data_IF_820714970200
#
_entry.id   IF_820714970200
#
_cell.length_a   1.000
_cell.length_b   1.000
_cell.length_c   1.000
_cell.angle_alpha   90.00
_cell.angle_beta   90.00
_cell.angle_gamma   90.00
#
_symmetry.space_group_name_H-M   'P 1'
#
loop_
_entity.id
_entity.type
_entity.pdbx_description
1 polymer ?
#
# COMPACT_ATOMS: atom_id res chain seq x y z
N UNK A 1 -23.26 8.68 -3.19
CA UNK A 1 -22.89 8.11 -1.67
C UNK A 1 -21.77 8.86 -1.13
N UNK A 2 -21.80 9.15 0.12
CA UNK A 2 -21.41 9.67 0.63
C UNK A 2 -19.26 9.05 1.09
N UNK A 3 -18.40 9.92 0.93
CA UNK A 3 -17.26 9.15 1.06
C UNK A 3 -16.82 8.78 2.11
N UNK A 4 -16.34 7.40 2.83
CA UNK A 4 -15.75 7.47 4.09
C UNK A 4 -14.30 8.15 4.06
N UNK A 5 -14.61 8.75 5.63
CA UNK A 5 -13.63 9.59 6.45
C UNK A 5 -12.06 8.89 6.20
N UNK A 6 -12.06 7.64 6.30
CA UNK A 6 -10.51 7.63 5.74
C UNK A 6 -10.49 7.46 4.17
N UNK A 7 -11.12 7.11 3.46
CA UNK A 7 -11.11 7.22 1.72
C UNK A 7 -10.54 8.83 1.40
N UNK A 8 -11.43 9.72 2.12
CA UNK A 8 -10.87 11.32 2.56
C UNK A 8 -9.55 11.73 2.57
N UNK A 9 -9.36 10.81 4.03
CA UNK A 9 -8.15 11.32 4.01
C UNK A 9 -6.73 10.78 3.98
N UNK A 10 -7.24 9.50 2.82
CA UNK A 10 -6.32 8.82 2.34
C UNK A 10 -6.44 9.21 0.73
N UNK A 11 -7.32 10.23 0.53
CA UNK A 11 -7.43 11.42 -0.84
C UNK A 11 -7.51 9.87 -2.02
N UNK A 12 -8.23 9.02 -1.70
CA UNK A 12 -8.25 8.05 -2.85
C UNK A 12 -9.72 7.43 -3.24
N UNK A 13 -10.21 6.73 -4.52
CA UNK A 13 -11.14 6.09 -4.60
C UNK A 13 -11.30 4.79 -3.65
N UNK A 14 -12.57 4.46 -4.03
CA UNK A 14 -13.07 2.76 -2.90
C UNK A 14 -12.48 1.77 -3.96
N UNK A 15 -12.00 1.77 -5.18
CA UNK A 15 -11.27 0.86 -6.49
C UNK A 15 -9.60 0.92 -5.81
N UNK A 16 -9.25 2.13 -5.58
CA UNK A 16 -7.80 2.48 -5.51
C UNK A 16 -7.72 1.54 -4.00
N UNK A 17 -8.49 1.79 -2.62
CA UNK A 17 -8.57 1.58 -1.91
C UNK A 17 -7.99 -0.07 -1.66
N UNK A 18 -9.39 -0.87 -3.04
CA UNK A 18 -9.25 -2.42 -3.17
C UNK A 18 -7.88 -2.69 -3.37
N UNK A 19 -7.30 -1.91 -4.33
CA UNK A 19 -6.23 -2.15 -4.76
C UNK A 19 -4.83 -2.22 -3.78
N UNK A 20 -4.68 -1.46 -3.41
CA UNK A 20 -4.00 -0.67 -1.75
C UNK A 20 -3.87 -2.18 -0.81
N UNK A 21 -5.09 -2.36 -0.96
CA UNK A 21 -5.06 -3.25 0.33
C UNK A 21 -4.96 -5.28 -0.18
N UNK A 22 -4.97 -5.28 -1.58
CA UNK A 22 -4.53 -6.43 -2.83
C UNK A 22 -2.63 -6.26 -2.55
N UNK A 23 -2.27 -5.05 -3.15
CA UNK A 23 -0.81 -5.04 -3.15
C UNK A 23 0.02 -5.06 -1.98
N UNK A 24 -0.76 -4.07 -0.58
CA UNK A 24 -0.14 -4.15 0.70
C UNK A 24 -0.06 -5.82 1.16
N UNK A 25 -0.85 -6.30 0.55
CA UNK A 25 -1.43 -7.96 1.28
C UNK A 25 0.35 -8.99 0.66
N UNK A 26 0.11 -8.86 -0.86
CA UNK A 26 1.25 -9.21 -1.69
C UNK A 26 2.71 -8.88 -0.59
N UNK A 27 2.93 -7.58 -0.92
CA UNK A 27 3.90 -7.16 -0.14
C UNK A 27 4.22 -7.92 1.13
N UNK A 28 3.61 -7.71 2.20
CA UNK A 28 3.10 -8.29 3.38
C UNK A 28 3.35 -10.06 3.53
N UNK A 29 2.78 -10.56 2.66
CA UNK A 29 3.62 -11.93 2.23
C UNK A 29 4.56 -12.25 1.74
N UNK A 30 5.24 -11.16 1.00
CA UNK A 30 6.45 -11.31 0.15
C UNK A 30 7.66 -10.51 0.71
N UNK A 31 7.67 -9.84 2.47
CA UNK A 31 8.85 -9.27 2.99
C UNK A 31 10.31 -9.12 2.80
N UNK A 32 10.57 -10.09 2.25
CA UNK A 32 12.21 -10.08 1.73
C UNK A 32 12.60 -9.68 0.63
N UNK A 33 11.30 -9.22 -0.64
CA UNK A 33 11.35 -8.84 -1.93
C UNK A 33 11.03 -7.35 -1.74
N UNK A 34 11.86 -6.79 -2.61
CA UNK A 34 11.03 -5.59 -3.51
C UNK A 34 10.50 -6.00 -4.72
N UNK A 35 9.89 -4.80 -5.49
CA UNK A 35 9.32 -5.37 -6.70
C UNK A 35 8.87 -4.34 -7.58
N UNK A 36 8.90 -4.34 -8.41
CA UNK A 36 8.82 -2.82 -9.90
C UNK A 36 7.34 -2.77 -9.89
N UNK A 37 6.65 -2.01 -10.61
CA UNK A 37 4.96 -1.67 -10.91
C UNK A 37 5.08 -3.17 -12.02
N UNK A 38 5.90 -3.20 -13.06
CA UNK A 38 5.62 -4.69 -14.07
C UNK A 38 5.63 -6.01 -13.28
N UNK A 39 6.34 -6.12 -12.39
CA UNK A 39 6.43 -7.47 -11.97
C UNK A 39 5.24 -7.47 -10.92
N UNK A 40 5.21 -6.64 -10.16
CA UNK A 40 3.68 -6.09 -9.07
C UNK A 40 2.59 -6.31 -10.68
N UNK A 41 2.11 -6.14 -11.24
CA UNK A 41 1.11 -6.37 -12.60
C UNK A 41 1.25 -7.38 -13.04
N UNK A 42 2.28 -8.25 -13.35
CA UNK A 42 2.52 -10.07 -13.60
C UNK A 42 1.83 -10.53 -12.33
N UNK A 43 2.19 -9.94 -11.36
CA UNK A 43 1.66 -10.62 -9.85
C UNK A 43 0.24 -10.52 -9.47
N UNK A 44 -0.14 -9.28 -9.22
CA UNK A 44 -1.40 -9.57 -9.22
C UNK A 44 -2.49 -9.13 -10.16
N UNK A 45 -2.26 -9.39 -11.11
CA UNK A 45 -2.74 -9.26 -12.50
C UNK A 45 -3.20 -7.65 -12.87
N UNK A 46 -3.37 -7.45 -14.18
CA UNK A 46 -3.61 -5.71 -14.41
C UNK A 46 -5.08 -4.91 -13.56
N UNK A 47 -4.14 -4.28 -12.25
CA UNK A 47 -4.94 -3.89 -11.36
C UNK A 47 -4.84 -2.10 -12.04
N UNK A 48 -6.14 -1.45 -12.22
CA UNK A 48 -6.71 -0.28 -12.37
C UNK A 48 -6.49 0.56 -10.84
N UNK A 49 -5.18 1.64 -11.30
CA UNK A 49 -4.96 2.09 -10.12
C UNK A 49 -3.99 1.64 -9.63
N UNK A 50 -3.32 0.82 -9.93
CA UNK A 50 -2.24 0.25 -8.92
C UNK A 50 -1.04 0.51 -8.80
N UNK A 51 0.03 1.48 -9.74
CA UNK A 51 0.56 2.83 -9.58
C UNK A 51 -0.01 4.08 -7.93
N UNK A 52 -1.30 4.69 -8.33
CA UNK A 52 -1.66 4.85 -7.38
C UNK A 52 -2.04 4.65 -5.92
N UNK A 53 -2.31 3.60 -6.12
CA UNK A 53 -2.66 2.69 -5.09
C UNK A 53 -1.34 2.53 -4.17
N UNK A 54 -0.13 2.15 -5.13
CA UNK A 54 1.36 1.94 -4.04
C UNK A 54 1.89 3.33 -3.69
N UNK A 55 1.13 4.51 -4.59
CA UNK A 55 2.06 5.88 -4.03
C UNK A 55 1.31 5.90 -3.07
N UNK A 56 0.08 5.91 -3.19
CA UNK A 56 -1.04 6.11 -1.28
C UNK A 56 -0.25 5.38 -0.34
N UNK A 57 0.05 3.88 -0.24
CA UNK A 57 0.84 3.00 0.61
C UNK A 57 2.16 3.43 0.93
N UNK A 58 2.86 4.18 0.04
CA UNK A 58 4.18 5.09 0.55
C UNK A 58 4.04 5.96 1.29
N UNK A 59 3.03 7.17 0.78
CA UNK A 59 2.45 7.95 1.42
C UNK A 59 2.17 7.91 2.54
N UNK A 60 1.59 6.63 3.72
CA UNK A 60 1.00 6.38 4.74
C UNK A 60 2.17 5.69 4.98
N UNK A 61 3.84 5.79 4.59
CA UNK A 61 4.60 4.72 5.32
C UNK A 61 4.20 3.28 5.59
N UNK A 62 3.46 2.33 4.92
CA UNK A 62 2.83 1.13 5.06
C UNK A 62 4.24 0.34 4.03
N UNK A 63 4.18 1.14 3.03
CA UNK A 63 5.30 0.83 2.03
C UNK A 63 6.84 2.10 2.08
N UNK A 64 7.40 1.33 1.15
CA UNK A 64 8.66 2.23 1.04
C UNK A 64 8.64 2.16 -0.69
N UNK A 65 9.65 3.31 -1.26
CA UNK A 65 10.04 3.42 -2.78
C UNK A 65 11.66 3.69 -2.77
N UNK A 66 12.03 2.75 -3.87
CA UNK A 66 13.20 3.32 -4.14
C UNK A 66 13.76 3.01 -5.64
N UNK A 67 14.48 3.97 -5.95
CA UNK A 67 15.21 4.08 -7.24
C UNK A 67 16.64 3.22 -7.58
N UNK A 68 16.40 2.25 -8.52
CA UNK A 68 17.13 1.44 -8.45
C UNK A 68 17.78 1.84 -10.57
N UNK A 69 18.51 2.40 -10.68
CA UNK A 69 18.77 2.46 -12.16
C UNK A 69 17.95 3.27 -12.24
N UNK A 70 16.98 2.72 -13.78
CA UNK A 70 15.95 3.61 -14.26
C UNK A 70 14.31 3.13 -13.42
N UNK A 71 14.74 2.41 -12.94
CA UNK A 71 13.26 1.13 -12.56
C UNK A 71 13.00 1.74 -10.46
N UNK A 72 11.72 2.12 -10.72
CA UNK A 72 11.38 2.30 -8.82
C UNK A 72 10.64 0.96 -8.24
N UNK A 73 11.26 0.69 -7.58
CA UNK A 73 10.75 -0.68 -6.71
C UNK A 73 10.36 -0.16 -5.40
N UNK A 74 8.86 -1.29 -5.27
CA UNK A 74 8.50 -0.71 -3.80
C UNK A 74 8.55 -1.95 -2.81
N UNK A 75 8.61 -1.89 -1.84
CA UNK A 75 8.70 -3.19 -0.50
C UNK A 75 8.07 -2.23 0.70
N UNK A 76 7.86 -3.40 1.27
CA UNK A 76 7.37 -3.56 2.71
C UNK A 76 7.90 -2.66 3.18
N UNK A 77 7.28 -1.66 4.28
CA UNK A 77 8.14 -1.06 5.28
C UNK A 77 7.68 -0.87 6.31
N UNK A 78 6.50 -1.19 6.83
CA UNK A 78 5.90 -1.57 8.07
C UNK A 78 4.40 -2.17 8.27
N UNK A 79 3.56 -2.86 9.14
CA UNK A 79 2.86 -2.81 9.27
C UNK A 79 1.69 -2.50 9.57
N UNK A 80 0.72 -2.18 9.09
CA UNK A 80 -0.66 -1.74 9.23
C UNK A 80 -1.60 -2.71 9.40
N UNK A 81 -2.78 -1.85 9.95
CA UNK A 81 -4.14 -2.42 10.08
C UNK A 81 -4.70 -2.18 9.00
N UNK A 82 -5.06 -2.79 7.92
CA UNK A 82 -5.50 -2.68 6.48
C UNK A 82 -7.42 -2.34 6.91
N UNK A 83 -7.99 -2.04 7.67
CA UNK A 83 -9.12 -1.78 8.30
C UNK A 83 -9.56 -0.33 8.36
N UNK A 84 -8.26 0.35 9.14
CA UNK A 84 -8.05 1.78 9.48
C UNK A 84 -6.86 2.26 9.12
N UNK A 85 -6.12 1.89 7.70
CA UNK A 85 -5.21 2.40 7.49
C UNK A 85 -4.34 2.86 8.26
N UNK A 86 -3.96 2.48 9.79
CA UNK A 86 -3.15 3.03 10.89
C UNK A 86 -1.94 1.80 11.32
N UNK A 87 -1.26 2.22 11.26
CA UNK A 87 0.67 1.19 11.95
C UNK A 87 0.03 0.51 13.15
N UNK A 88 0.51 -0.76 12.92
CA UNK A 88 0.31 -1.53 14.22
C UNK A 88 1.23 -0.96 15.23
N UNK A 89 2.23 -0.38 14.72
CA UNK A 89 3.20 0.59 16.21
C UNK A 89 2.17 1.70 16.54
N UNK A 90 1.15 1.99 16.15
CA UNK A 90 0.51 3.32 16.71
C UNK A 90 -0.75 2.65 17.27
N UNK A 91 -1.19 1.60 16.96
CA UNK A 91 -1.66 0.99 17.96
C UNK A 91 -1.72 0.70 18.99
N UNK A 92 -0.51 0.15 18.69
CA UNK A 92 0.29 -0.55 20.36
C UNK A 92 0.08 0.42 21.13
N UNK A 93 0.42 1.74 20.80
CA UNK A 93 0.57 3.11 22.00
C UNK A 93 -0.27 3.16 22.07
N UNK A 94 -1.00 2.91 21.58
CA UNK A 94 -3.00 3.68 21.96
C UNK A 94 -3.69 2.72 22.78
N UNK A 95 -2.75 1.10 23.12
CA UNK A 95 -3.51 0.17 24.24
C UNK A 95 -2.76 0.18 25.39
N UNK A 96 -1.50 1.21 25.77
CA UNK A 96 -0.61 1.24 26.85
C UNK A 96 -1.41 2.81 28.04
#
# INVERSE_FOLDING_TARGET
>A
MPLPRRLFDLGVSPECERTMRLSYQFLAENREFAYSLEELEGELGELEELEAALWALVRIQAAERQHIGETIYFALLQEFDTGTWLSKKHLANLSQ
#
